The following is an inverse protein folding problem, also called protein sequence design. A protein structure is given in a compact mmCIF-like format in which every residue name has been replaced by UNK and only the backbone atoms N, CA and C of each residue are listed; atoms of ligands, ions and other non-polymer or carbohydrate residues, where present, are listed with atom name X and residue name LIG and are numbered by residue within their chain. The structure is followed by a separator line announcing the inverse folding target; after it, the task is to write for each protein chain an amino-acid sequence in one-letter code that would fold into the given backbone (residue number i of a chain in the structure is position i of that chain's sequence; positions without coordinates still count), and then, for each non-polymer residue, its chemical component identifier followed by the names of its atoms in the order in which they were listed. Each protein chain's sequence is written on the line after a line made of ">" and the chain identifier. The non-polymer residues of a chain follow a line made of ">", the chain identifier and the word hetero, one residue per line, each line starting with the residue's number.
data_IF_349829502183
#
_entry.id   IF_349829502183
#
_cell.length_a   1.000
_cell.length_b   1.000
_cell.length_c   1.000
_cell.angle_alpha   90.00
_cell.angle_beta   90.00
_cell.angle_gamma   90.00
#
_symmetry.space_group_name_H-M   'P 1'
#
loop_
_entity.id
_entity.type
_entity.pdbx_description
1 polymer ?
#
# COMPACT_ATOMS: atom_id res chain seq x y z
N UNK A 1 -15.58 -3.33 -14.27
CA UNK A 1 -14.24 -3.90 -13.48
C UNK A 1 -14.06 -3.41 -12.67
N UNK A 2 -14.22 -3.19 -11.41
CA UNK A 2 -14.04 -2.38 -9.80
C UNK A 2 -12.32 -2.75 -9.89
N UNK A 3 -11.64 -1.55 -9.38
CA UNK A 3 -10.06 -1.57 -9.34
C UNK A 3 -10.06 -0.82 -8.00
N UNK A 4 -9.34 -1.10 -7.08
CA UNK A 4 -8.68 -0.31 -6.06
C UNK A 4 -7.14 0.22 -6.27
N UNK A 5 -6.97 1.31 -5.96
CA UNK A 5 -6.05 2.01 -6.07
C UNK A 5 -5.06 1.60 -4.67
N UNK A 6 -3.62 1.52 -4.52
CA UNK A 6 -2.81 1.23 -3.24
C UNK A 6 -1.80 2.18 -3.37
N UNK A 7 -0.76 2.20 -2.66
CA UNK A 7 0.37 2.84 -2.51
C UNK A 7 1.04 3.19 -0.89
N UNK A 8 2.42 3.34 -1.11
CA UNK A 8 2.62 4.00 0.09
C UNK A 8 1.98 5.97 0.64
N UNK A 9 1.12 5.89 1.76
CA UNK A 9 1.05 6.84 2.31
C UNK A 9 2.07 7.74 3.19
N UNK A 10 2.83 8.33 2.02
CA UNK A 10 3.79 9.63 2.90
C UNK A 10 3.82 10.84 2.26
N UNK A 11 2.87 11.79 3.12
CA UNK A 11 2.08 13.24 2.71
C UNK A 11 4.01 13.62 2.71
N UNK A 12 4.83 13.67 3.24
CA UNK A 12 6.51 14.60 2.89
C UNK A 12 7.13 13.65 2.08
N UNK A 13 6.97 13.01 1.25
CA UNK A 13 6.83 12.33 -0.32
C UNK A 13 7.12 13.91 -1.02
N UNK A 14 8.51 14.16 -1.56
CA UNK A 14 8.63 14.95 -2.92
C UNK A 14 8.52 14.14 -4.22
N UNK A 15 6.65 13.49 -4.12
CA UNK A 15 6.92 12.88 -5.77
C UNK A 15 7.19 13.88 -6.93
N UNK A 16 8.38 13.70 -7.88
CA UNK A 16 8.65 13.99 -8.77
C UNK A 16 10.18 14.95 -8.56
N UNK A 17 10.24 15.56 -7.14
CA UNK A 17 11.41 15.96 -6.97
C UNK A 17 12.59 15.01 -7.26
N UNK A 18 13.70 15.65 -6.88
CA UNK A 18 14.85 14.99 -6.60
C UNK A 18 15.38 14.51 -5.94
N UNK A 19 14.88 14.25 -4.68
CA UNK A 19 14.72 13.38 -3.49
C UNK A 19 13.05 12.55 -2.85
N UNK A 20 13.41 11.66 -3.65
CA UNK A 20 11.70 10.85 -3.37
C UNK A 20 11.78 10.14 -2.49
N UNK A 21 12.59 10.40 -1.80
CA UNK A 21 12.92 9.14 -0.36
C UNK A 21 11.05 9.14 0.23
N UNK A 22 11.11 7.82 1.16
CA UNK A 22 9.37 7.72 1.64
C UNK A 22 10.01 7.16 3.23
N UNK A 23 9.14 7.71 3.95
CA UNK A 23 9.14 7.06 4.98
C UNK A 23 9.16 5.46 5.67
N UNK A 24 10.28 4.70 6.00
CA UNK A 24 10.17 3.55 6.00
C UNK A 24 9.13 3.06 7.18
N UNK A 25 8.71 3.80 7.87
CA UNK A 25 7.41 3.31 9.16
C UNK A 25 6.24 2.98 8.40
N UNK A 26 5.74 4.20 6.71
CA UNK A 26 4.93 3.56 6.02
C UNK A 26 5.13 2.84 4.79
N UNK A 27 6.18 2.28 4.61
CA UNK A 27 6.15 1.37 3.92
C UNK A 27 5.60 0.05 5.16
N UNK A 28 6.39 -0.42 5.89
CA UNK A 28 6.20 -1.36 7.06
C UNK A 28 4.60 -1.18 7.07
N UNK A 29 3.72 -0.37 7.54
CA UNK A 29 2.28 -0.15 7.65
C UNK A 29 2.04 -0.95 6.31
N UNK A 30 1.97 -0.32 4.78
CA UNK A 30 1.45 -0.88 3.69
C UNK A 30 1.50 -1.62 3.17
N UNK A 31 3.02 -2.42 3.81
CA UNK A 31 3.10 -3.93 4.05
C UNK A 31 2.56 -5.24 3.91
N UNK A 32 1.91 -4.87 5.82
CA UNK A 32 1.06 -5.44 6.92
C UNK A 32 -0.46 -4.90 6.14
N UNK A 33 -0.55 -3.88 5.81
CA UNK A 33 -1.91 -3.78 5.07
C UNK A 33 -2.53 -4.33 3.80
N UNK A 34 -1.09 -4.30 3.28
CA UNK A 34 -1.51 -5.47 1.48
C UNK A 34 -1.61 -6.47 1.53
N UNK A 35 -0.81 -7.78 3.11
CA UNK A 35 -0.90 -8.97 3.38
C UNK A 35 -2.46 -9.04 3.56
N UNK A 36 -2.92 -8.76 4.80
CA UNK A 36 -4.26 -8.41 4.84
C UNK A 36 -5.22 -8.39 4.19
N UNK A 37 -4.99 -7.22 2.78
CA UNK A 37 -6.12 -7.40 1.96
C UNK A 37 -5.92 -8.83 0.91
N UNK A 38 -4.98 -9.01 0.73
CA UNK A 38 -4.89 -10.45 0.02
C UNK A 38 -5.33 -11.54 0.80
N UNK A 39 -4.75 -11.92 1.89
CA UNK A 39 -5.20 -12.98 2.59
C UNK A 39 -7.20 -12.97 2.84
N UNK A 40 -7.89 -11.43 3.28
CA UNK A 40 -9.22 -11.32 3.26
C UNK A 40 -9.82 -11.68 1.87
N UNK A 41 -9.01 -11.07 0.88
CA UNK A 41 -9.55 -11.40 -0.84
C UNK A 41 -9.41 -12.63 -0.95
N UNK A 42 -8.67 -13.66 -0.85
CA UNK A 42 -8.58 -14.74 -0.51
C UNK A 42 -9.22 -16.51 -0.36
N UNK A 43 -9.86 -15.66 1.28
CA UNK A 43 -10.97 -16.53 1.93
C UNK A 43 -12.08 -15.89 1.38
N UNK A 44 -12.64 -14.69 0.82
CA UNK A 44 -13.94 -14.35 0.09
C UNK A 44 -14.39 -14.65 -0.91
N UNK A 45 -12.97 -14.98 -1.73
CA UNK A 45 -13.27 -15.89 -3.21
C UNK A 45 -13.29 -17.08 -2.94
N UNK A 46 -13.08 -17.51 -1.98
CA UNK A 46 -13.17 -19.04 -2.16
C UNK A 46 -13.73 -19.98 -2.07
N UNK A 47 -14.77 -19.48 -2.35
CA UNK A 47 -16.32 -20.55 -2.69
C UNK A 47 -15.89 -22.04 -2.18
#
# INVERSE_FOLDING_TARGET
>A
MPVLMLGVEDPYSNVHGIDESQSIGDWEKVTRATIHLYDELAETLKK
#
